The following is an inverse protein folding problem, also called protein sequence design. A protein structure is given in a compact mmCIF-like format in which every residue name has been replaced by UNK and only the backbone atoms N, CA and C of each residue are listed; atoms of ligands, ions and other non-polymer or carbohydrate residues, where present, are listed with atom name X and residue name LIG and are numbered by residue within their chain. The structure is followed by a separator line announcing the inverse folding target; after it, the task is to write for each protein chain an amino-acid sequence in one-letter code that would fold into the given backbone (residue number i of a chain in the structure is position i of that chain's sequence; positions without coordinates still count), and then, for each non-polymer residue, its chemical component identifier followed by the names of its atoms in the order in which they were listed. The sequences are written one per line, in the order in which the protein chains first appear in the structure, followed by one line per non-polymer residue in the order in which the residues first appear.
data_IF_714761041259
#
_entry.id   IF_714761041259
#
_cell.length_a   1.000
_cell.length_b   1.000
_cell.length_c   1.000
_cell.angle_alpha   90.00
_cell.angle_beta   90.00
_cell.angle_gamma   90.00
#
_symmetry.space_group_name_H-M   'P 1'
#
loop_
_entity.id
_entity.type
_entity.pdbx_description
1 polymer ?
#
# COMPACT_ATOMS: atom_id res chain seq x y z
N UNK A 1 -47.47 26.41 35.93
CA UNK A 1 -46.55 25.61 34.67
C UNK A 1 -46.12 26.65 33.89
N UNK A 2 -45.07 27.31 33.91
CA UNK A 2 -43.98 27.70 33.32
C UNK A 2 -42.74 28.30 33.36
N UNK A 3 -42.17 27.84 34.20
CA UNK A 3 -40.86 27.68 34.46
C UNK A 3 -40.04 26.44 34.63
N UNK A 4 -40.04 25.59 34.09
CA UNK A 4 -39.34 24.30 33.94
C UNK A 4 -38.85 24.53 32.43
N UNK A 5 -38.91 25.27 31.08
CA UNK A 5 -38.36 24.96 30.15
C UNK A 5 -37.43 25.82 29.94
N UNK A 6 -37.18 26.97 30.73
CA UNK A 6 -35.84 27.86 30.57
C UNK A 6 -34.40 26.93 31.43
N UNK A 7 -34.87 26.48 32.05
CA UNK A 7 -33.49 25.42 32.49
C UNK A 7 -33.07 24.41 31.91
N UNK A 8 -33.73 23.87 30.80
CA UNK A 8 -33.50 22.55 30.01
C UNK A 8 -32.50 23.36 28.98
N UNK A 9 -32.91 24.74 28.33
CA UNK A 9 -32.45 25.13 27.02
C UNK A 9 -30.90 26.02 27.90
N UNK A 10 -30.91 26.25 28.58
CA UNK A 10 -29.79 27.06 29.42
C UNK A 10 -28.43 25.62 29.59
N UNK A 11 -28.93 24.54 29.90
CA UNK A 11 -28.17 22.99 29.93
C UNK A 11 -27.31 22.37 28.77
N UNK A 12 -28.25 22.95 28.03
CA UNK A 12 -28.61 22.22 26.17
C UNK A 12 -26.87 23.49 25.70
N UNK A 13 -27.27 24.32 25.82
CA UNK A 13 -25.95 25.36 25.20
C UNK A 13 -24.51 25.40 25.77
N UNK A 14 -24.36 24.89 27.24
CA UNK A 14 -23.32 24.47 27.77
C UNK A 14 -22.28 23.43 27.14
N UNK A 15 -23.12 22.71 26.84
CA UNK A 15 -22.40 21.33 25.88
C UNK A 15 -22.27 21.42 24.91
N UNK A 16 -22.15 22.50 23.38
CA UNK A 16 -21.86 22.99 22.82
C UNK A 16 -20.65 23.65 22.54
N UNK A 17 -20.10 24.33 23.83
CA UNK A 17 -19.37 25.41 24.03
C UNK A 17 -17.81 25.01 24.55
N UNK A 18 -18.29 23.42 25.06
CA UNK A 18 -16.58 22.71 25.15
C UNK A 18 -15.93 22.06 24.51
N UNK A 19 -16.78 21.72 23.06
CA UNK A 19 -15.60 21.27 22.23
C UNK A 19 -14.74 21.98 21.32
N UNK A 20 -14.92 23.83 21.74
CA UNK A 20 -13.92 24.67 21.04
C UNK A 20 -12.60 24.30 22.37
N UNK A 21 -12.17 23.30 22.32
CA UNK A 21 -10.54 23.31 23.05
C UNK A 21 -10.01 23.19 21.94
N UNK A 22 -9.30 24.07 21.33
CA UNK A 22 -8.78 24.56 20.26
C UNK A 22 -7.44 23.40 20.32
N UNK A 23 -7.37 22.65 19.45
CA UNK A 23 -5.80 21.89 19.46
C UNK A 23 -4.58 22.82 18.99
N UNK A 24 -4.28 23.75 20.12
CA UNK A 24 -3.45 24.07 20.29
C UNK A 24 -2.38 23.58 20.36
N UNK A 25 -1.44 22.55 19.63
CA UNK A 25 -0.39 21.95 20.12
C UNK A 25 0.04 20.71 19.03
N UNK A 26 0.04 20.82 17.43
CA UNK A 26 0.66 20.46 16.44
C UNK A 26 1.72 21.71 15.81
N UNK A 27 3.05 21.51 16.15
CA UNK A 27 4.28 22.41 15.67
C UNK A 27 3.30 22.77 13.98
N UNK A 28 3.17 23.16 12.96
CA UNK A 28 2.31 22.74 12.08
C UNK A 28 3.36 22.38 11.18
N UNK A 29 3.50 20.71 11.43
CA UNK A 29 4.60 20.04 10.94
C UNK A 29 4.81 20.62 9.12
N UNK A 30 6.48 20.38 9.59
CA UNK A 30 7.27 20.94 7.89
C UNK A 30 6.71 20.21 6.49
N UNK A 31 5.69 18.88 6.89
CA UNK A 31 5.26 17.94 5.76
C UNK A 31 3.95 17.38 6.50
N UNK A 32 3.22 17.03 5.05
CA UNK A 32 1.84 16.37 4.77
C UNK A 32 2.52 14.89 4.55
N UNK A 33 1.58 14.07 5.25
CA UNK A 33 1.79 12.75 4.67
C UNK A 33 1.13 12.02 3.58
N UNK A 34 1.81 11.50 2.76
CA UNK A 34 1.74 11.04 1.02
C UNK A 34 0.87 9.40 1.60
N UNK A 35 1.29 9.14 0.07
CA UNK A 35 0.44 7.57 -0.44
C UNK A 35 1.89 6.99 0.27
N UNK A 36 1.53 5.70 0.64
CA UNK A 36 2.15 4.83 0.93
C UNK A 36 2.79 3.77 -0.09
N UNK A 37 4.60 3.43 -0.08
CA UNK A 37 5.04 2.60 -1.50
C UNK A 37 5.08 1.30 -0.23
N UNK A 38 5.11 0.10 -0.93
CA UNK A 38 5.82 -1.37 -0.37
C UNK A 38 6.51 -1.70 -1.68
N UNK A 39 7.84 -1.78 -1.04
CA UNK A 39 8.91 -2.18 -1.72
C UNK A 39 9.25 -3.55 -1.07
N UNK A 40 9.24 -4.25 -2.46
CA UNK A 40 9.60 -5.46 -2.58
C UNK A 40 11.12 -5.57 -2.93
N UNK A 41 12.23 -6.21 -2.33
CA UNK A 41 13.64 -6.76 -2.50
C UNK A 41 14.03 -7.62 -3.42
N UNK A 42 14.28 -8.00 -4.36
CA UNK A 42 14.26 -8.99 -5.53
C UNK A 42 16.03 -9.86 -5.81
N UNK A 43 16.02 -10.33 -5.38
CA UNK A 43 17.80 -11.02 -6.27
C UNK A 43 17.20 -12.28 -7.11
N UNK A 44 17.75 -11.83 -8.43
CA UNK A 44 17.69 -12.95 -9.52
C UNK A 44 18.98 -13.90 -9.33
N UNK A 45 18.47 -15.16 -10.21
CA UNK A 45 19.04 -16.22 -9.79
C UNK A 45 20.28 -16.19 -11.40
N UNK A 46 20.89 -16.56 -11.18
CA UNK A 46 21.97 -16.33 -12.11
C UNK A 46 21.36 -17.16 -13.56
N UNK A 47 21.45 -16.21 -14.66
CA UNK A 47 21.10 -16.57 -16.03
C UNK A 47 19.55 -16.35 -15.55
N UNK A 48 18.61 -15.69 -14.82
CA UNK A 48 17.48 -15.90 -14.82
C UNK A 48 16.51 -14.50 -14.83
N UNK A 49 17.46 -13.86 -15.49
CA UNK A 49 17.25 -12.03 -15.52
C UNK A 49 15.81 -11.95 -16.49
N UNK A 50 16.16 -12.63 -18.01
CA UNK A 50 14.90 -12.44 -19.05
C UNK A 50 13.52 -13.11 -18.52
N UNK A 51 13.91 -14.49 -18.31
CA UNK A 51 12.95 -15.22 -17.60
C UNK A 51 11.87 -14.50 -16.45
N UNK A 52 12.68 -14.09 -15.77
CA UNK A 52 11.52 -13.01 -14.33
C UNK A 52 10.82 -11.67 -15.24
N UNK A 53 12.02 -11.55 -16.05
CA UNK A 53 11.44 -10.05 -16.64
C UNK A 53 10.17 -10.48 -17.60
N UNK A 54 10.20 -11.63 -18.47
CA UNK A 54 9.23 -11.81 -19.13
C UNK A 54 8.01 -12.23 -17.82
N UNK A 55 8.31 -13.05 -16.76
CA UNK A 55 7.15 -13.38 -16.02
C UNK A 55 6.33 -11.76 -15.43
N UNK A 56 7.13 -10.76 -15.31
CA UNK A 56 6.89 -9.25 -14.90
C UNK A 56 5.90 -9.23 -16.09
N UNK A 57 5.75 -8.84 -17.10
CA UNK A 57 5.50 -8.50 -18.15
C UNK A 57 3.99 -9.12 -18.89
N UNK A 58 3.89 -10.35 -17.88
CA UNK A 58 2.55 -11.13 -18.07
C UNK A 58 1.79 -11.03 -16.60
N UNK A 59 1.64 -12.02 -16.15
CA UNK A 59 0.57 -12.14 -15.00
C UNK A 59 0.57 -11.07 -14.38
N UNK A 60 1.86 -10.66 -13.74
CA UNK A 60 2.35 -10.11 -13.09
C UNK A 60 1.55 -8.34 -12.87
N UNK A 61 2.20 -8.03 -14.31
CA UNK A 61 1.09 -6.95 -15.01
C UNK A 61 -0.29 -6.87 -14.93
N UNK A 62 -0.71 -8.30 -15.74
CA UNK A 62 -2.07 -8.10 -15.83
C UNK A 62 -2.83 -7.62 -14.16
N UNK A 63 -1.97 -8.58 -13.31
CA UNK A 63 -3.07 -8.82 -11.64
C UNK A 63 -2.39 -6.79 -11.34
N UNK A 64 -1.29 -6.15 -11.32
CA UNK A 64 -0.97 -4.67 -11.11
C UNK A 64 -2.16 -3.37 -12.13
N UNK A 65 -2.22 -4.21 -12.89
CA UNK A 65 -3.50 -3.36 -13.68
C UNK A 65 -4.99 -3.36 -13.26
N UNK A 66 -4.81 -4.50 -13.08
CA UNK A 66 -6.46 -5.02 -12.30
C UNK A 66 -6.71 -4.22 -10.99
N UNK A 67 -5.52 -4.37 -10.57
CA UNK A 67 -5.77 -3.83 -8.59
C UNK A 67 -5.49 -2.29 -8.97
N UNK A 68 -5.10 -1.41 -9.81
CA UNK A 68 -5.17 -0.33 -10.26
C UNK A 68 -6.61 -0.10 -10.32
N UNK A 69 -7.42 -0.33 -11.76
CA UNK A 69 -8.18 -0.02 -12.10
C UNK A 69 -9.68 -0.46 -10.69
N UNK A 70 -9.33 -1.46 -9.89
CA UNK A 70 -10.07 -1.12 -8.99
C UNK A 70 -9.92 -0.70 -7.32
N UNK A 71 -8.93 0.68 -8.12
CA UNK A 71 -8.45 1.51 -7.04
C UNK A 71 -7.68 0.96 -5.58
N UNK A 72 -7.03 -0.39 -5.75
CA UNK A 72 -6.68 -0.64 -4.75
C UNK A 72 -5.16 -0.04 -4.66
N UNK A 73 -4.45 0.15 -5.80
CA UNK A 73 -3.63 0.73 -5.30
C UNK A 73 -3.67 2.06 -6.24
N UNK A 74 -2.64 2.76 -5.97
CA UNK A 74 -2.11 4.07 -7.27
C UNK A 74 -1.18 3.48 -8.44
N UNK A 75 -0.46 2.78 -8.13
CA UNK A 75 0.48 2.26 -9.17
C UNK A 75 1.23 1.52 -9.05
N UNK A 76 2.11 1.24 -9.58
CA UNK A 76 3.16 0.21 -9.54
C UNK A 76 4.33 0.75 -10.51
N UNK A 77 5.64 0.07 -9.86
CA UNK A 77 6.86 0.47 -10.66
C UNK A 77 7.86 -0.70 -10.76
N UNK A 78 8.45 -0.89 -11.59
CA UNK A 78 9.66 -2.21 -10.67
C UNK A 78 11.24 -1.17 -11.84
N UNK A 79 11.80 -1.41 -10.94
CA UNK A 79 13.48 -0.75 -10.53
C UNK A 79 14.07 -1.18 -10.86
N UNK A 80 15.34 -1.12 -12.15
CA UNK A 80 16.71 -2.25 -11.85
C UNK A 80 18.00 -1.33 -10.87
N UNK A 81 18.23 -2.39 -10.32
CA UNK A 81 19.11 -1.89 -9.05
C UNK A 81 20.55 -2.06 -9.56
N UNK A 82 21.54 -1.30 -9.18
CA UNK A 82 23.04 -1.61 -9.61
C UNK A 82 23.46 -2.09 -8.15
N UNK A 83 23.30 -3.48 -7.77
CA UNK A 83 23.61 -4.36 -6.64
C UNK A 83 25.35 -4.16 -6.55
N UNK A 84 25.24 -3.36 -5.08
CA UNK A 84 26.71 -3.09 -4.82
C UNK A 84 27.99 -4.29 -3.96
N UNK A 85 26.46 -5.47 -3.71
CA UNK A 85 27.28 -6.79 -3.19
C UNK A 85 26.40 -7.44 -4.28
N UNK A 86 26.31 -9.20 -4.01
CA UNK A 86 26.13 -10.18 -4.21
C UNK A 86 24.72 -10.69 -3.08
N UNK A 87 24.73 -9.46 -1.79
CA UNK A 87 22.97 -9.76 -1.30
C UNK A 87 22.40 -8.84 -1.34
N UNK A 88 22.76 -7.43 -2.42
CA UNK A 88 21.63 -6.34 -2.43
C UNK A 88 21.05 -7.12 -3.61
N UNK A 89 19.66 -6.36 -3.82
CA UNK A 89 18.56 -6.49 -4.93
C UNK A 89 19.18 -6.04 -6.23
N UNK A 90 18.85 -7.10 -7.37
CA UNK A 90 18.99 -6.73 -8.75
C UNK A 90 17.89 -5.91 -8.83
N UNK A 91 16.46 -5.77 -8.67
CA UNK A 91 15.19 -5.81 -8.88
C UNK A 91 14.82 -5.09 -7.88
N UNK A 92 13.69 -3.84 -7.80
CA UNK A 92 12.62 -3.43 -6.99
C UNK A 92 11.75 -3.33 -7.18
N UNK A 93 10.42 -4.19 -6.73
CA UNK A 93 9.28 -3.71 -7.35
C UNK A 93 8.39 -3.08 -5.95
N UNK A 94 7.81 -1.43 -6.35
CA UNK A 94 7.38 -1.11 -6.03
C UNK A 94 5.48 -1.08 -6.51
N UNK A 95 4.74 -1.30 -5.43
CA UNK A 95 3.48 -0.99 -5.28
C UNK A 95 3.18 0.67 -4.41
N UNK A 96 2.63 1.25 -5.17
CA UNK A 96 1.60 2.57 -4.25
C UNK A 96 0.72 2.42 -4.01
N UNK A 97 0.08 2.88 -2.84
CA UNK A 97 -1.47 2.87 -2.21
C UNK A 97 -1.46 4.35 -1.54
N UNK A 98 -2.61 4.16 -1.74
CA UNK A 98 -2.96 5.75 -1.33
C UNK A 98 -3.32 6.14 0.14
N UNK A 99 -3.42 4.99 1.07
CA UNK A 99 -2.73 5.28 2.18
C UNK A 99 -2.58 3.94 3.43
N UNK A 100 -2.65 3.69 4.28
CA UNK A 100 -2.62 2.81 5.08
C UNK A 100 -3.74 2.12 4.95
N UNK A 101 -4.39 2.35 4.91
CA UNK A 101 -6.02 1.96 4.76
C UNK A 101 -6.13 1.02 4.14
N UNK A 102 -5.49 1.71 3.12
CA UNK A 102 -5.40 0.17 1.85
C UNK A 102 -4.96 -0.89 1.76
N UNK A 103 -3.89 -0.55 2.86
CA UNK A 103 -3.96 -2.56 3.12
C UNK A 103 -4.51 -3.49 4.20
N UNK A 104 -6.00 -3.01 4.48
CA UNK A 104 -6.78 -3.30 4.83
C UNK A 104 -7.57 -4.11 4.30
N UNK A 105 -7.32 -4.11 2.93
CA UNK A 105 -8.61 -4.59 1.52
C UNK A 105 -8.03 -5.83 1.20
N UNK A 106 -7.15 -7.13 2.26
CA UNK A 106 -7.05 -8.08 1.37
C UNK A 106 -7.49 -8.80 0.31
N UNK A 107 -8.78 -9.40 1.14
CA UNK A 107 -9.82 -9.63 1.07
C UNK A 107 -10.47 -9.21 -0.83
N UNK A 108 -10.33 -7.74 -1.04
CA UNK A 108 -10.89 -6.99 -2.32
C UNK A 108 -9.19 -7.53 -3.56
N UNK A 109 -7.85 -7.49 -2.61
CA UNK A 109 -7.01 -7.79 -2.92
C UNK A 109 -7.17 -9.55 -3.95
N UNK A 110 -7.41 -10.16 -3.30
CA UNK A 110 -7.87 -11.40 -3.23
C UNK A 110 -8.76 -11.90 -4.44
N UNK A 111 -9.56 -10.78 -4.01
CA UNK A 111 -10.88 -11.54 -5.11
C UNK A 111 -10.66 -11.46 -6.61
N UNK A 112 -9.45 -9.74 -6.76
CA UNK A 112 -8.93 -9.40 -8.08
C UNK A 112 -8.18 -10.61 -8.24
N UNK A 113 -7.02 -11.19 -7.61
CA UNK A 113 -6.01 -12.22 -8.00
C UNK A 113 -6.90 -13.08 -8.69
N UNK A 114 -7.84 -13.73 -7.66
CA UNK A 114 -8.56 -15.27 -8.31
C UNK A 114 -9.06 -14.65 -9.92
N UNK A 115 -9.71 -13.44 -9.93
CA UNK A 115 -10.24 -13.57 -10.80
C UNK A 115 -9.39 -13.45 -12.53
N UNK A 116 -7.70 -12.88 -11.93
CA UNK A 116 -6.77 -12.51 -13.14
C UNK A 116 -5.76 -13.81 -13.35
N UNK A 117 -5.46 -14.45 -12.22
CA UNK A 117 -4.48 -15.85 -11.86
C UNK A 117 -5.43 -16.98 -11.50
N UNK A 118 -6.38 -16.72 -11.16
CA UNK A 118 -7.23 -17.96 -11.38
C UNK A 118 -7.24 -18.65 -9.77
N UNK A 119 -7.46 -20.17 -9.35
CA UNK A 119 -7.83 -20.84 -7.89
C UNK A 119 -6.19 -20.72 -7.52
N UNK A 120 -6.66 -20.38 -5.68
CA UNK A 120 -5.24 -20.66 -5.39
C UNK A 120 -4.15 -21.59 -5.17
N UNK A 121 -4.13 -22.74 -5.94
CA UNK A 121 -3.38 -23.66 -6.06
C UNK A 121 -2.78 -23.26 -8.00
N UNK A 122 -3.27 -22.49 -8.75
CA UNK A 122 -2.82 -21.93 -9.88
C UNK A 122 -1.59 -20.64 -9.47
N UNK A 123 -2.21 -19.90 -8.08
CA UNK A 123 -1.62 -18.82 -7.61
C UNK A 123 -0.03 -19.17 -7.04
N UNK A 124 -0.08 -20.75 -6.41
CA UNK A 124 0.82 -21.31 -5.55
C UNK A 124 1.56 -21.90 -6.14
N UNK A 125 1.24 -22.59 -7.42
CA UNK A 125 2.40 -23.34 -8.39
C UNK A 125 3.12 -22.15 -8.89
N UNK A 126 2.82 -20.80 -9.33
CA UNK A 126 3.50 -20.12 -9.74
C UNK A 126 4.39 -19.23 -9.06
N UNK A 127 3.77 -19.23 -8.11
CA UNK A 127 4.87 -18.44 -6.82
C UNK A 127 6.14 -19.74 -6.75
N UNK A 128 5.77 -20.93 -6.69
CA UNK A 128 6.88 -21.94 -6.53
C UNK A 128 7.62 -21.41 -7.96
N UNK A 129 7.24 -21.41 -9.49
CA UNK A 129 7.98 -21.13 -10.23
C UNK A 129 8.88 -20.12 -9.90
N UNK A 130 8.57 -18.86 -9.42
CA UNK A 130 9.13 -17.32 -9.20
C UNK A 130 10.25 -18.02 -8.59
N UNK A 131 10.12 -18.80 -7.93
CA UNK A 131 11.03 -18.86 -6.68
C UNK A 131 12.67 -19.97 -7.24
N UNK A 132 12.18 -20.35 -8.87
CA UNK A 132 13.06 -20.81 -9.68
C UNK A 132 13.90 -19.87 -10.66
N UNK A 133 13.58 -18.87 -10.24
CA UNK A 133 14.21 -17.08 -10.89
C UNK A 133 14.63 -16.20 -10.18
N UNK A 134 14.17 -16.45 -8.89
CA UNK A 134 14.53 -15.32 -7.86
C UNK A 134 14.73 -15.34 -5.96
N UNK A 135 15.23 -14.98 -5.78
CA UNK A 135 14.89 -14.70 -4.14
C UNK A 135 14.16 -13.51 -3.73
N UNK A 136 13.64 -13.13 -2.54
CA UNK A 136 13.09 -12.20 -2.15
C UNK A 136 14.21 -12.01 -0.89
N UNK A 137 14.55 -10.52 -0.72
CA UNK A 137 15.59 -10.73 0.36
C UNK A 137 14.74 -9.52 1.25
N UNK A 138 13.38 -9.20 1.48
CA UNK A 138 12.35 -8.89 1.81
C UNK A 138 11.67 -8.06 1.42
N UNK A 139 10.88 -6.91 2.46
CA UNK A 139 10.13 -5.86 1.43
C UNK A 139 10.43 -5.01 2.76
N UNK A 140 9.84 -3.55 2.35
CA UNK A 140 10.11 -2.45 3.18
C UNK A 140 8.67 -1.41 3.29
N UNK A 141 8.26 -0.99 3.81
CA UNK A 141 7.05 -0.03 3.43
C UNK A 141 7.45 1.10 3.64
N UNK A 142 7.27 2.03 2.69
CA UNK A 142 7.67 3.93 2.77
C UNK A 142 6.29 4.44 2.70
N UNK A 143 6.54 5.36 3.69
CA UNK A 143 5.40 6.70 3.11
C UNK A 143 6.10 7.54 2.42
N UNK A 144 5.51 8.42 1.83
CA UNK A 144 5.45 9.82 1.03
C UNK A 144 5.98 10.98 2.26
N UNK A 145 6.46 11.96 2.10
CA UNK A 145 6.88 13.30 3.36
C UNK A 145 7.01 14.00 2.52
N UNK A 146 5.22 15.05 1.86
CA UNK A 146 5.66 15.77 1.11
C UNK A 146 5.85 17.00 1.85
N UNK A 147 6.64 17.92 1.64
CA UNK A 147 7.49 19.02 2.38
C UNK A 147 6.51 20.51 1.75
N UNK A 148 6.38 21.07 2.39
CA UNK A 148 5.11 22.20 2.61
C UNK A 148 5.98 23.37 1.71
#
# INVERSE_FOLDING_TARGET
MKRMNTAIRFTLGCILCSLMLSASGQDAKSYKEGPVTELSYIKIKSGKFDDYMKFLDTSYKALMEENKKAGLILGYKVYAAQARSPREADLILATTYANMAALDKADEGEAVAVKVLGSSDAQNKATMAREAMREVLGSELIRELILK
#
